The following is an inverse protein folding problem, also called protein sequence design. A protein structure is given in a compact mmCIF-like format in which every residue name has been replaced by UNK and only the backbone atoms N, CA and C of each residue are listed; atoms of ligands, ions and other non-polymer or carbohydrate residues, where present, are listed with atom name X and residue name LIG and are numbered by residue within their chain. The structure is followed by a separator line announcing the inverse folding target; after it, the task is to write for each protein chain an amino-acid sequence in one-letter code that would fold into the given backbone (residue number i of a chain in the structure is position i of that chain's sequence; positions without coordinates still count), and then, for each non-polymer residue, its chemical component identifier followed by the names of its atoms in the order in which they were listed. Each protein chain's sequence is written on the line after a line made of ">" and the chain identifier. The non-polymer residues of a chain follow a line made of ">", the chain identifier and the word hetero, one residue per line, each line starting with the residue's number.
data_IF_440383384980
#
_entry.id   IF_440383384980
#
_cell.length_a   1.000
_cell.length_b   1.000
_cell.length_c   1.000
_cell.angle_alpha   90.00
_cell.angle_beta   90.00
_cell.angle_gamma   90.00
#
_symmetry.space_group_name_H-M   'P 1'
#
loop_
_entity.id
_entity.type
_entity.pdbx_description
1 polymer ?
#
# COMPACT_ATOMS: atom_id res chain seq x y z
N UNK A 1 -4.31 -6.35 13.33
CA UNK A 1 -3.51 -7.19 14.80
C UNK A 1 -2.13 -8.22 14.26
N UNK A 2 -1.68 -8.11 13.09
CA UNK A 2 -0.48 -8.79 12.42
C UNK A 2 0.33 -7.82 12.75
N UNK A 3 0.64 -6.36 12.26
CA UNK A 3 1.26 -5.76 12.69
C UNK A 3 2.00 -5.04 13.89
N UNK A 4 0.80 -4.71 14.39
CA UNK A 4 0.92 -4.22 16.06
C UNK A 4 2.04 -5.46 16.77
N UNK A 5 1.68 -6.81 16.08
CA UNK A 5 2.38 -8.29 16.92
C UNK A 5 3.76 -8.08 16.82
N UNK A 6 4.49 -7.78 15.48
CA UNK A 6 5.12 -7.69 15.17
C UNK A 6 6.20 -6.16 15.51
N UNK A 7 5.27 -5.50 15.18
CA UNK A 7 6.46 -3.59 14.91
C UNK A 7 6.23 -3.17 16.67
N UNK A 8 5.54 -3.88 17.54
CA UNK A 8 5.43 -3.26 18.84
C UNK A 8 5.78 -4.31 20.09
N UNK A 9 4.48 -5.42 19.82
CA UNK A 9 5.04 -6.36 21.02
C UNK A 9 6.02 -7.07 21.24
N UNK A 10 6.41 -7.54 19.78
CA UNK A 10 7.94 -8.04 19.82
C UNK A 10 8.71 -7.23 20.33
N UNK A 11 9.31 -6.14 19.71
CA UNK A 11 10.71 -5.06 20.82
C UNK A 11 10.09 -4.98 22.57
N UNK A 12 8.78 -4.68 22.17
CA UNK A 12 8.61 -4.84 23.90
C UNK A 12 9.16 -5.86 24.74
N UNK A 13 8.20 -7.19 24.66
CA UNK A 13 8.91 -8.19 25.09
C UNK A 13 10.36 -8.75 25.29
N UNK A 14 10.78 -7.95 24.37
CA UNK A 14 12.70 -8.07 24.35
C UNK A 14 13.13 -7.10 25.47
N UNK A 15 12.63 -5.95 25.66
CA UNK A 15 13.13 -4.49 26.30
C UNK A 15 12.65 -5.45 27.99
N UNK A 16 11.16 -5.91 27.79
CA UNK A 16 10.66 -6.20 29.80
C UNK A 16 11.58 -8.01 29.45
N UNK A 17 12.31 -8.62 29.23
CA UNK A 17 12.88 -9.80 29.15
C UNK A 17 14.03 -8.92 29.47
N UNK A 18 15.04 -8.68 29.01
CA UNK A 18 16.16 -7.74 29.27
C UNK A 18 15.76 -6.90 30.64
N UNK A 19 15.11 -6.54 30.85
CA UNK A 19 14.82 -5.60 32.43
C UNK A 19 14.39 -7.18 33.23
N UNK A 20 13.76 -7.88 32.89
CA UNK A 20 13.50 -9.26 34.22
C UNK A 20 11.92 -8.51 34.50
N UNK A 21 11.36 -8.17 33.66
CA UNK A 21 10.22 -7.72 33.97
C UNK A 21 9.13 -8.99 33.49
N UNK A 22 8.76 -10.00 34.09
CA UNK A 22 7.25 -10.63 33.56
C UNK A 22 5.89 -10.03 33.05
N UNK A 23 5.37 -10.79 32.59
CA UNK A 23 4.13 -10.63 31.37
C UNK A 23 3.44 -11.52 30.84
N UNK A 24 2.14 -11.54 31.48
CA UNK A 24 1.35 -12.53 30.54
C UNK A 24 0.88 -11.91 29.40
N UNK A 25 0.34 -12.82 28.08
CA UNK A 25 -0.16 -12.38 27.19
C UNK A 25 -1.43 -13.80 26.91
N UNK A 26 -2.57 -13.08 26.80
CA UNK A 26 -3.92 -13.36 26.62
C UNK A 26 -4.35 -13.36 24.34
N UNK A 27 -3.83 -14.43 24.09
CA UNK A 27 -4.27 -14.39 22.96
C UNK A 27 -5.70 -14.35 22.16
N UNK A 28 -6.28 -14.46 23.17
CA UNK A 28 -8.11 -15.03 22.78
C UNK A 28 -8.44 -13.45 22.89
N UNK A 29 -8.43 -12.88 24.01
CA UNK A 29 -9.02 -11.12 24.15
C UNK A 29 -7.75 -10.38 24.25
N UNK A 30 -6.93 -10.36 23.23
CA UNK A 30 -6.04 -9.97 22.96
C UNK A 30 -5.67 -8.26 24.19
N UNK A 31 -4.80 -9.14 25.23
CA UNK A 31 -3.91 -8.30 26.15
C UNK A 31 -3.26 -8.14 26.55
N UNK A 32 -2.64 -7.97 27.52
CA UNK A 32 -1.11 -8.39 27.91
C UNK A 32 -1.36 -7.57 29.36
N UNK A 33 -0.88 -8.25 30.39
CA UNK A 33 -0.61 -7.78 31.94
C UNK A 33 0.97 -7.71 31.83
N UNK A 34 1.15 -6.43 32.45
CA UNK A 34 3.01 -6.42 32.83
C UNK A 34 2.67 -5.63 34.47
N UNK A 35 3.05 -6.01 35.44
CA UNK A 35 2.70 -6.05 37.01
C UNK A 35 0.94 -5.61 37.11
N UNK A 36 0.53 -4.82 37.94
CA UNK A 36 -0.87 -4.72 37.72
C UNK A 36 -1.61 -4.10 36.95
N UNK A 37 -0.86 -3.86 35.48
CA UNK A 37 -1.10 -2.96 34.22
C UNK A 37 -2.04 -3.70 33.72
N UNK A 38 -3.13 -3.58 32.79
CA UNK A 38 -3.54 -4.69 31.66
C UNK A 38 -3.52 -3.53 30.36
N UNK A 39 -3.18 -4.15 29.30
CA UNK A 39 -2.81 -3.78 28.10
C UNK A 39 -3.78 -4.28 27.12
N UNK A 40 -4.96 -3.58 26.95
CA UNK A 40 -5.77 -4.09 25.75
C UNK A 40 -5.06 -3.81 23.95
N UNK A 41 -5.24 -4.66 23.35
CA UNK A 41 -4.72 -3.92 21.93
C UNK A 41 -6.01 -4.10 20.96
N UNK A 42 -5.84 -3.41 19.96
CA UNK A 42 -7.11 -2.92 19.44
C UNK A 42 -6.35 -2.98 17.80
N UNK A 43 -7.14 -3.54 16.82
CA UNK A 43 -6.94 -2.84 15.66
C UNK A 43 -8.07 -1.65 14.97
N UNK A 44 -7.60 -0.77 13.83
CA UNK A 44 -8.71 0.09 13.57
C UNK A 44 -8.42 0.43 12.31
N UNK A 45 -9.54 -0.34 11.44
CA UNK A 45 -9.22 0.08 9.71
C UNK A 45 -10.38 0.24 9.11
N UNK A 46 -11.20 1.08 10.21
CA UNK A 46 -12.73 1.11 9.32
C UNK A 46 -13.40 2.15 10.68
N UNK A 47 -14.38 2.85 9.80
CA UNK A 47 -15.43 3.47 11.05
C UNK A 47 -15.74 2.60 11.69
N UNK A 48 -16.30 1.91 12.14
CA UNK A 48 -16.89 0.74 12.87
C UNK A 48 -16.04 0.38 13.78
N UNK A 49 -14.71 0.64 13.40
CA UNK A 49 -13.43 -0.02 14.95
C UNK A 49 -13.77 0.87 16.07
N UNK A 50 -14.40 2.14 15.84
CA UNK A 50 -14.55 2.78 17.06
C UNK A 50 -15.58 2.04 18.22
N UNK A 51 -16.42 1.30 17.67
CA UNK A 51 -17.27 -0.05 18.70
C UNK A 51 -16.47 -0.47 19.40
N UNK A 52 -15.21 -0.83 19.08
CA UNK A 52 -15.31 -1.93 19.71
C UNK A 52 -14.32 -1.48 21.47
N UNK A 53 -13.82 0.20 21.20
CA UNK A 53 -13.19 0.60 22.28
C UNK A 53 -14.71 1.51 23.28
N UNK A 54 -15.80 1.45 22.91
CA UNK A 54 -16.88 1.85 23.11
C UNK A 54 -16.90 1.32 24.60
N UNK A 55 -17.18 1.92 25.61
CA UNK A 55 -17.43 2.13 27.03
C UNK A 55 -16.50 1.28 28.05
N UNK A 56 -15.13 1.59 27.55
CA UNK A 56 -14.02 0.93 28.27
C UNK A 56 -13.27 2.69 28.75
N UNK A 57 -12.99 2.40 29.86
CA UNK A 57 -12.41 3.90 30.93
C UNK A 57 -10.81 3.31 30.74
N UNK A 58 -9.62 4.06 30.33
CA UNK A 58 -8.06 3.58 30.01
C UNK A 58 -7.30 5.01 31.40
N UNK A 59 -6.22 4.50 31.82
CA UNK A 59 -5.42 5.39 32.00
C UNK A 59 -4.67 6.13 31.29
N UNK A 60 -4.87 5.31 29.19
CA UNK A 60 -3.72 6.20 29.02
C UNK A 60 -3.89 4.95 27.52
N UNK A 61 -3.21 5.91 26.64
CA UNK A 61 -3.24 5.01 25.09
C UNK A 61 -2.36 5.07 24.21
N UNK A 62 -1.62 4.08 23.25
CA UNK A 62 -0.66 4.42 22.65
C UNK A 62 -1.25 4.07 21.23
N UNK A 63 -0.96 4.87 19.98
CA UNK A 63 -1.53 4.20 18.50
C UNK A 63 -0.33 4.85 17.85
N UNK A 64 0.23 3.60 17.43
CA UNK A 64 0.79 3.10 16.10
C UNK A 64 0.71 3.56 14.73
N UNK A 65 1.16 4.21 14.31
CA UNK A 65 0.74 4.90 12.47
C UNK A 65 -0.96 5.37 12.54
N UNK A 66 -0.90 6.76 13.81
CA UNK A 66 -1.76 6.90 13.59
C UNK A 66 -2.60 7.74 12.77
N UNK A 67 -2.15 7.98 11.91
CA UNK A 67 -2.47 8.76 10.45
C UNK A 67 -3.34 7.51 9.41
N UNK A 68 -3.13 6.30 9.81
CA UNK A 68 -3.77 5.24 9.38
C UNK A 68 -5.06 5.02 9.58
N UNK A 69 -5.59 5.50 11.05
CA UNK A 69 -6.71 5.62 11.83
C UNK A 69 -8.41 6.02 11.11
N UNK A 70 -9.37 5.93 11.54
CA UNK A 70 -10.28 6.70 11.57
C UNK A 70 -10.10 7.64 12.13
N UNK A 71 -10.09 8.90 11.67
CA UNK A 71 -10.80 10.40 13.27
C UNK A 71 -11.66 9.84 14.09
N UNK A 72 -12.29 9.04 13.76
CA UNK A 72 -13.61 8.43 14.99
C UNK A 72 -13.09 7.76 15.86
N UNK A 73 -12.11 6.89 15.31
CA UNK A 73 -11.39 5.70 16.20
C UNK A 73 -10.65 6.68 17.12
N UNK A 74 -9.90 7.70 16.78
CA UNK A 74 -8.65 8.59 17.30
C UNK A 74 -9.40 9.32 18.47
N UNK A 75 -10.75 9.70 17.98
CA UNK A 75 -11.56 11.01 18.78
C UNK A 75 -11.78 10.20 19.85
N UNK A 76 -12.84 8.80 19.71
CA UNK A 76 -13.16 7.92 20.67
C UNK A 76 -12.09 7.24 21.80
N UNK A 77 -11.17 7.13 21.34
CA UNK A 77 -9.75 6.23 22.33
C UNK A 77 -9.56 8.03 22.83
N UNK A 78 -9.54 9.09 22.50
CA UNK A 78 -8.86 10.35 23.64
C UNK A 78 -10.22 10.66 24.17
N UNK A 79 -11.51 9.91 23.91
CA UNK A 79 -12.54 10.30 24.81
C UNK A 79 -12.31 8.91 26.33
N UNK A 80 -12.04 8.07 25.82
CA UNK A 80 -11.73 6.82 26.44
C UNK A 80 -10.68 7.01 27.83
N UNK A 81 -10.09 7.70 27.03
CA UNK A 81 -8.53 8.05 28.61
C UNK A 81 -9.50 8.96 29.68
N UNK A 82 -9.88 8.41 30.05
CA UNK A 82 -10.77 9.55 31.20
C UNK A 82 -10.54 9.76 32.65
N UNK A 83 -9.25 8.87 33.09
CA UNK A 83 -8.45 8.49 34.14
C UNK A 83 -8.00 9.58 34.48
N UNK A 84 -7.44 10.43 36.01
CA UNK A 84 -6.79 11.53 36.07
C UNK A 84 -5.38 11.20 36.02
N UNK A 85 -4.41 11.97 35.32
CA UNK A 85 -3.15 11.73 34.54
C UNK A 85 -3.18 10.71 33.37
N UNK A 86 -4.00 10.51 32.99
CA UNK A 86 -3.93 9.85 31.45
C UNK A 86 -3.13 10.37 30.55
N UNK A 87 -2.63 9.39 29.95
CA UNK A 87 -1.39 9.83 29.11
C UNK A 87 -1.64 8.86 27.40
N UNK A 88 -1.42 10.21 26.16
CA UNK A 88 -2.05 9.28 24.87
C UNK A 88 -0.31 9.70 24.08
N UNK A 89 0.03 8.39 23.53
CA UNK A 89 0.91 8.81 22.80
C UNK A 89 0.79 8.29 21.42
N UNK A 90 1.27 9.27 20.29
CA UNK A 90 0.27 8.87 19.27
C UNK A 90 2.04 9.33 18.60
N UNK A 91 2.19 8.33 17.26
CA UNK A 91 3.00 8.20 15.98
C UNK A 91 2.70 8.52 14.71
N UNK A 92 3.24 8.99 13.73
CA UNK A 92 2.51 8.98 12.52
C UNK A 92 3.75 8.97 11.45
N UNK A 93 3.51 8.94 10.21
CA UNK A 93 4.19 9.68 9.26
C UNK A 93 3.26 10.84 8.65
N UNK A 94 4.01 11.82 7.73
CA UNK A 94 3.59 13.11 7.35
C UNK A 94 2.64 12.51 6.21
N UNK A 95 1.02 12.97 5.97
CA UNK A 95 0.47 12.75 4.78
C UNK A 95 -0.09 14.14 4.66
N UNK A 96 -1.00 14.24 3.90
CA UNK A 96 -1.92 15.59 3.63
C UNK A 96 -1.54 16.82 4.66
N UNK A 97 -1.37 17.62 4.46
CA UNK A 97 -1.20 19.25 5.24
C UNK A 97 -2.99 19.11 5.83
N UNK A 98 -3.90 18.56 5.18
CA UNK A 98 -5.38 18.86 5.52
C UNK A 98 -6.00 17.40 6.39
N UNK A 99 -5.01 16.40 6.86
CA UNK A 99 -5.56 15.48 7.89
C UNK A 99 -5.52 16.10 9.27
N UNK A 100 -6.74 15.32 9.64
CA UNK A 100 -7.10 15.77 10.89
C UNK A 100 -6.15 15.91 12.15
N UNK A 101 -5.48 14.52 11.97
CA UNK A 101 -3.77 14.76 13.06
C UNK A 101 -3.27 16.32 12.59
N UNK A 102 -2.81 16.44 11.81
CA UNK A 102 -1.96 17.48 11.78
C UNK A 102 -3.14 19.20 11.84
N UNK A 103 -4.38 19.14 11.29
CA UNK A 103 -5.21 20.41 11.44
C UNK A 103 -5.95 20.91 12.96
N UNK A 104 -5.72 19.55 13.38
CA UNK A 104 -6.50 19.39 14.80
C UNK A 104 -5.93 19.07 15.37
N UNK A 105 -4.38 18.20 15.63
CA UNK A 105 -3.91 18.00 16.77
C UNK A 105 -2.19 19.07 16.44
N UNK A 106 -1.83 18.70 15.83
CA UNK A 106 -0.48 19.26 15.66
C UNK A 106 -0.59 20.80 15.50
N UNK A 107 -1.27 21.40 14.76
CA UNK A 107 -1.35 22.65 14.53
C UNK A 107 -1.90 23.33 15.42
N UNK A 108 -2.72 23.05 16.48
CA UNK A 108 -2.91 23.15 17.85
C UNK A 108 -2.76 22.64 19.22
N UNK A 109 -1.13 21.87 18.81
CA UNK A 109 -0.59 21.50 19.62
C UNK A 109 -0.52 22.66 21.50
N UNK A 110 -0.34 23.60 20.82
CA UNK A 110 0.14 24.54 22.14
C UNK A 110 -1.36 24.93 23.09
N UNK A 111 -2.63 25.00 22.13
CA UNK A 111 -4.26 25.47 22.86
C UNK A 111 -4.46 24.16 23.22
N UNK A 112 -4.14 22.83 22.78
CA UNK A 112 -4.60 21.45 23.62
C UNK A 112 -3.28 21.19 24.31
N UNK A 113 -2.66 21.72 24.72
CA UNK A 113 -1.13 21.52 25.93
C UNK A 113 -0.53 19.77 25.08
N UNK A 114 -0.45 19.81 23.84
CA UNK A 114 0.52 18.61 23.02
C UNK A 114 1.69 18.96 22.58
N UNK A 115 2.51 17.98 23.28
CA UNK A 115 3.91 18.04 23.21
C UNK A 115 4.01 17.31 21.53
N UNK A 116 4.27 18.44 20.55
CA UNK A 116 4.36 17.90 18.96
C UNK A 116 6.53 17.64 19.65
N UNK A 117 6.63 16.39 18.60
CA UNK A 117 7.53 16.15 18.72
C UNK A 117 8.19 16.02 16.95
N UNK A 118 8.94 16.11 15.74
CA UNK A 118 9.35 16.11 14.91
C UNK A 118 10.56 15.53 14.64
N UNK A 119 10.82 14.10 13.87
CA UNK A 119 11.66 13.41 13.92
C UNK A 119 12.23 13.43 12.09
N UNK A 120 13.29 13.70 11.84
CA UNK A 120 13.61 13.07 10.22
C UNK A 120 14.61 12.08 10.40
N UNK A 121 14.98 11.23 9.26
CA UNK A 121 15.64 10.60 8.66
C UNK A 121 17.28 10.23 9.51
N UNK A 122 17.33 11.68 9.66
CA UNK A 122 19.14 12.14 10.19
C UNK A 122 19.13 12.19 12.11
N UNK A 123 17.72 12.71 12.34
CA UNK A 123 17.75 12.35 14.18
C UNK A 123 17.89 10.75 14.37
N UNK A 124 17.59 9.98 13.16
CA UNK A 124 18.14 8.43 13.76
C UNK A 124 19.08 8.12 13.96
N UNK A 125 20.19 8.00 14.75
CA UNK A 125 21.70 8.02 15.08
C UNK A 125 22.27 6.49 14.59
N UNK A 126 20.48 5.57 14.65
CA UNK A 126 21.01 4.07 14.68
C UNK A 126 21.10 3.81 13.13
N UNK A 127 20.92 4.50 12.10
CA UNK A 127 20.75 4.19 10.85
C UNK A 127 22.75 4.38 10.39
N UNK A 128 22.90 3.50 9.70
CA UNK A 128 24.38 3.97 9.14
C UNK A 128 24.42 4.54 7.56
N UNK A 129 25.29 5.17 7.36
CA UNK A 129 25.11 6.16 5.96
C UNK A 129 25.00 5.48 4.58
N UNK A 130 25.08 4.18 4.70
CA UNK A 130 24.53 3.73 3.58
C UNK A 130 23.02 3.77 3.40
N UNK A 131 22.64 2.94 4.62
CA UNK A 131 20.75 3.25 4.65
C UNK A 131 20.36 3.72 4.55
N UNK A 132 21.05 5.34 5.30
CA UNK A 132 20.09 6.59 4.70
C UNK A 132 19.92 6.77 3.17
N UNK A 133 21.16 6.81 2.50
CA UNK A 133 21.24 6.80 1.03
C UNK A 133 21.01 6.11 0.53
N UNK A 134 20.74 4.80 0.99
CA UNK A 134 19.88 3.78 0.18
C UNK A 134 17.89 4.54 0.36
N UNK A 135 17.67 4.94 1.27
CA UNK A 135 16.29 5.16 1.40
C UNK A 135 16.39 6.65 0.77
N UNK A 136 17.26 7.56 0.32
CA UNK A 136 16.89 8.88 -0.09
C UNK A 136 16.86 8.03 -1.67
N UNK A 137 17.38 7.37 -2.39
CA UNK A 137 17.42 6.60 -3.52
C UNK A 137 16.17 5.90 -3.71
N UNK A 138 15.16 5.67 -2.56
CA UNK A 138 14.47 4.86 -3.01
C UNK A 138 12.75 5.69 -3.13
N UNK A 139 13.21 7.16 -2.90
CA UNK A 139 11.79 8.06 -2.72
C UNK A 139 12.56 9.07 -3.74
N UNK A 140 11.15 9.28 -4.49
CA UNK A 140 10.97 10.36 -5.05
C UNK A 140 9.43 11.21 -4.89
N UNK A 141 9.70 12.94 -5.74
CA UNK A 141 8.25 13.58 -5.44
C UNK A 141 7.84 13.69 -3.69
N UNK A 142 6.78 13.97 -4.02
CA UNK A 142 5.97 13.93 -2.67
C UNK A 142 6.08 12.70 -1.85
N UNK A 143 6.97 11.70 -2.35
CA UNK A 143 7.36 10.34 -1.06
C UNK A 143 8.23 11.05 -0.57
N UNK A 144 9.47 11.66 -1.10
CA UNK A 144 10.71 11.97 -1.00
C UNK A 144 10.10 13.09 0.36
N UNK A 145 9.60 13.90 0.29
CA UNK A 145 9.03 14.91 0.97
C UNK A 145 8.87 14.49 2.29
N UNK A 146 8.14 13.76 1.70
CA UNK A 146 7.22 12.84 3.70
C UNK A 146 8.25 11.61 3.99
N UNK A 147 9.19 11.17 3.22
CA UNK A 147 9.35 9.77 4.26
C UNK A 147 10.74 10.15 4.18
N UNK A 148 11.50 10.79 3.67
CA UNK A 148 13.27 11.70 3.82
C UNK A 148 13.00 12.97 4.85
N UNK A 149 12.49 13.89 4.41
CA UNK A 149 12.09 15.01 4.99
C UNK A 149 10.86 15.38 5.80
N UNK A 150 10.42 14.14 6.51
CA UNK A 150 8.81 14.37 7.54
C UNK A 150 7.82 15.36 7.07
N UNK A 151 8.04 16.02 5.82
CA UNK A 151 6.95 16.70 5.91
C UNK A 151 5.60 16.62 5.13
N UNK A 152 4.30 17.74 5.88
CA UNK A 152 3.40 17.58 5.19
C UNK A 152 2.96 18.39 4.11
N UNK A 153 2.47 17.57 3.27
CA UNK A 153 2.52 18.39 1.95
C UNK A 153 1.63 17.35 0.95
N UNK A 154 0.90 18.48 0.72
CA UNK A 154 -0.53 17.90 -0.70
C UNK A 154 -0.13 17.29 -1.63
N UNK A 155 -0.44 15.93 -1.80
CA UNK A 155 -0.70 15.29 -3.26
C UNK A 155 -1.46 16.00 -4.32
N UNK A 156 -0.42 16.44 -5.02
CA UNK A 156 -0.81 17.46 -6.03
C UNK A 156 -0.22 16.68 -7.75
N UNK A 157 -1.31 16.92 -8.65
CA UNK A 157 -0.77 16.36 -9.75
C UNK A 157 -0.75 15.25 -10.62
N UNK A 158 0.76 14.84 -11.04
CA UNK A 158 0.78 13.84 -11.80
C UNK A 158 1.16 12.62 -10.37
N UNK A 159 0.65 11.64 -10.58
CA UNK A 159 1.38 10.18 -9.46
C UNK A 159 2.67 9.78 -9.68
N UNK A 160 2.90 9.17 -11.07
CA UNK A 160 4.24 8.93 -11.77
C UNK A 160 4.83 10.02 -12.17
N UNK A 161 5.42 11.14 -12.01
CA UNK A 161 6.06 11.95 -12.36
C UNK A 161 7.55 11.38 -12.70
N UNK A 162 7.88 10.27 -11.59
CA UNK A 162 8.94 9.27 -12.10
C UNK A 162 9.21 8.08 -13.86
N UNK A 163 7.77 8.53 -14.26
CA UNK A 163 8.03 7.31 -15.60
C UNK A 163 7.89 8.39 -16.65
N UNK A 164 9.41 7.79 -17.41
CA UNK A 164 9.71 8.35 -18.27
C UNK A 164 10.10 7.60 -19.32
N UNK A 165 10.63 7.93 -20.60
CA UNK A 165 10.92 7.52 -21.52
C UNK A 165 12.20 5.78 -21.45
N UNK A 166 13.16 6.35 -20.91
CA UNK A 166 14.19 5.18 -20.00
C UNK A 166 13.31 4.34 -19.57
N UNK A 167 12.23 4.22 -18.86
CA UNK A 167 11.43 2.90 -18.29
C UNK A 167 11.04 2.24 -19.37
N UNK A 168 11.00 2.53 -20.14
CA UNK A 168 10.52 1.73 -21.56
C UNK A 168 11.37 0.87 -21.84
N UNK A 169 11.27 -0.48 -22.60
CA UNK A 169 11.66 -1.08 -23.30
C UNK A 169 11.25 -1.87 -24.76
N UNK A 170 12.17 -2.30 -25.60
CA UNK A 170 11.68 -3.15 -26.79
C UNK A 170 12.21 -4.85 -26.65
N UNK A 171 11.43 -4.96 -28.10
CA UNK A 171 11.71 -6.76 -27.64
C UNK A 171 13.61 -7.09 -28.27
N UNK A 172 14.17 -6.01 -28.45
CA UNK A 172 15.73 -6.42 -28.41
C UNK A 172 16.35 -6.50 -27.07
N UNK A 173 15.54 -5.22 -25.48
CA UNK A 173 16.17 -5.53 -24.44
C UNK A 173 15.54 -6.86 -24.22
N UNK A 174 14.21 -7.38 -24.12
CA UNK A 174 13.46 -8.68 -23.70
C UNK A 174 13.57 -9.91 -24.32
N UNK A 175 14.35 -10.34 -24.32
CA UNK A 175 14.77 -11.47 -25.41
C UNK A 175 14.00 -13.01 -24.87
N UNK A 176 13.97 -13.98 -25.73
CA UNK A 176 13.78 -15.52 -25.54
C UNK A 176 14.32 -15.53 -24.69
N UNK A 177 15.72 -15.78 -24.37
CA UNK A 177 16.44 -16.42 -23.43
C UNK A 177 15.98 -15.77 -22.15
N UNK A 178 15.81 -14.02 -22.04
CA UNK A 178 15.13 -13.71 -20.72
C UNK A 178 13.98 -13.85 -20.39
N UNK A 179 13.16 -14.27 -21.28
CA UNK A 179 12.13 -14.46 -20.69
C UNK A 179 11.75 -15.81 -20.11
N UNK A 180 12.36 -16.61 -20.82
CA UNK A 180 12.82 -18.35 -19.87
C UNK A 180 13.21 -18.34 -18.87
N UNK A 181 13.97 -17.38 -18.50
CA UNK A 181 14.55 -17.19 -16.92
C UNK A 181 13.64 -16.70 -16.26
N UNK A 182 12.59 -15.66 -16.57
CA UNK A 182 12.01 -15.17 -15.41
C UNK A 182 10.47 -16.20 -15.25
N UNK A 183 10.24 -15.62 -13.99
CA UNK A 183 8.85 -15.86 -13.63
C UNK A 183 7.73 -15.44 -14.23
N UNK A 184 6.96 -15.47 -14.76
CA UNK A 184 5.69 -15.15 -15.62
C UNK A 184 4.09 -14.85 -14.64
N UNK A 185 3.80 -13.93 -14.30
CA UNK A 185 2.51 -13.07 -13.57
C UNK A 185 1.74 -12.78 -14.44
N UNK A 186 0.46 -12.74 -14.29
CA UNK A 186 -0.88 -11.93 -14.91
C UNK A 186 -1.66 -11.40 -13.75
N UNK A 187 -1.73 -9.52 -14.17
CA UNK A 187 -1.98 -8.94 -13.00
C UNK A 187 -3.87 -8.80 -13.81
N UNK A 188 -4.34 -8.60 -13.21
CA UNK A 188 -5.87 -8.30 -13.75
C UNK A 188 -6.36 -6.94 -12.87
N UNK A 189 -7.28 -6.32 -13.22
CA UNK A 189 -8.12 -5.06 -13.02
C UNK A 189 -9.65 -5.58 -14.25
N UNK A 190 -10.34 -6.14 -13.00
CA UNK A 190 -11.22 -6.73 -13.67
C UNK A 190 -12.60 -5.63 -13.85
N UNK A 191 -13.50 -5.44 -14.95
CA UNK A 191 -14.64 -4.51 -15.32
C UNK A 191 -15.49 -5.15 -16.45
N UNK A 192 -16.26 -4.97 -15.54
CA UNK A 192 -17.99 -5.57 -16.75
C UNK A 192 -18.42 -4.26 -17.51
N UNK A 193 -18.45 -3.11 -17.47
CA UNK A 193 -18.86 -1.46 -17.63
C UNK A 193 -17.31 -0.86 -17.64
N UNK A 194 -16.77 -1.18 -16.98
CA UNK A 194 -15.25 -0.72 -17.15
C UNK A 194 -14.39 -1.80 -17.34
N UNK A 195 -13.35 -0.48 -18.24
CA UNK A 195 -12.30 -1.71 -18.88
C UNK A 195 -11.72 -3.05 -17.93
N UNK A 196 -11.99 -4.14 -18.80
CA UNK A 196 -11.19 -5.46 -18.44
C UNK A 196 -9.40 -4.83 -18.69
N UNK A 197 -8.74 -5.54 -17.62
CA UNK A 197 -7.17 -5.22 -18.19
C UNK A 197 -6.36 -6.84 -17.77
N UNK A 198 -5.82 -6.81 -18.63
CA UNK A 198 -4.65 -8.17 -18.10
C UNK A 198 -3.17 -7.30 -18.55
N UNK A 199 -2.02 -7.56 -17.71
CA UNK A 199 -0.72 -7.36 -17.65
C UNK A 199 0.11 -8.82 -17.23
N UNK A 200 0.71 -8.99 -18.72
CA UNK A 200 1.54 -9.87 -18.55
C UNK A 200 3.17 -9.63 -17.88
N UNK A 201 3.48 -9.67 -17.13
CA UNK A 201 4.54 -9.40 -16.19
C UNK A 201 6.04 -10.44 -15.97
N UNK A 202 6.63 -10.44 -16.14
CA UNK A 202 7.78 -10.85 -16.05
C UNK A 202 8.38 -10.80 -14.88
N UNK A 203 9.07 -11.39 -14.07
CA UNK A 203 10.18 -10.88 -12.39
C UNK A 203 11.01 -11.73 -12.94
N UNK A 204 12.88 -11.27 -13.28
CA UNK A 204 13.70 -11.94 -13.48
C UNK A 204 14.14 -11.59 -11.88
N UNK A 205 13.83 -11.98 -10.81
CA UNK A 205 14.70 -11.45 -9.33
C UNK A 205 14.86 -10.07 -9.17
N UNK A 206 15.34 -9.31 -10.48
CA UNK A 206 15.71 -7.86 -9.74
C UNK A 206 14.81 -7.15 -10.60
N UNK A 207 14.03 -6.98 -11.73
CA UNK A 207 13.87 -6.48 -12.49
C UNK A 207 11.99 -6.63 -13.17
N UNK A 208 10.92 -5.93 -12.98
CA UNK A 208 9.80 -6.67 -13.53
C UNK A 208 9.50 -5.76 -14.42
N UNK A 209 9.32 -6.63 -15.71
CA UNK A 209 9.10 -6.50 -17.26
C UNK A 209 7.73 -6.86 -17.34
N UNK A 210 6.70 -5.29 -17.45
CA UNK A 210 5.28 -5.66 -18.16
C UNK A 210 5.78 -5.57 -19.78
N UNK A 211 5.26 -6.66 -20.17
CA UNK A 211 5.87 -6.83 -21.68
C UNK A 211 4.45 -6.58 -22.75
N UNK A 212 3.31 -7.53 -22.20
CA UNK A 212 2.05 -7.25 -22.95
C UNK A 212 1.04 -6.81 -22.46
N UNK A 213 -0.25 -6.23 -22.44
CA UNK A 213 -1.34 -6.26 -22.44
C UNK A 213 -2.44 -6.58 -22.90
N UNK A 214 -3.57 -6.66 -22.30
CA UNK A 214 -4.86 -6.83 -22.91
C UNK A 214 -5.49 -5.48 -22.19
N UNK A 215 -6.50 -4.88 -23.03
CA UNK A 215 -7.05 -3.78 -22.59
C UNK A 215 -9.00 -3.41 -23.04
N UNK A 216 -9.42 -4.27 -22.56
CA UNK A 216 -10.81 -3.99 -23.79
C UNK A 216 -11.80 -3.03 -22.85
N UNK A 217 -12.08 -2.09 -23.50
CA UNK A 217 -13.38 -1.11 -22.93
C UNK A 217 -14.74 -1.34 -23.67
N UNK A 218 -15.69 -1.97 -22.54
CA UNK A 218 -17.18 -2.44 -23.08
C UNK A 218 -17.68 -1.40 -23.43
N UNK A 219 -18.05 -0.43 -23.45
CA UNK A 219 -18.43 0.96 -24.01
C UNK A 219 -17.76 1.67 -25.09
N UNK A 220 -16.83 1.54 -25.69
CA UNK A 220 -15.88 1.74 -26.71
C UNK A 220 -16.22 1.05 -27.73
N UNK A 221 -16.05 -0.74 -27.16
CA UNK A 221 -16.19 -1.85 -28.08
C UNK A 221 -18.41 -2.01 -27.99
N UNK A 222 -19.02 -0.86 -27.63
CA UNK A 222 -20.42 -0.90 -27.73
C UNK A 222 -21.11 -2.49 -27.15
N UNK A 223 -20.14 -3.50 -26.31
CA UNK A 223 -20.72 -4.72 -26.24
C UNK A 223 -19.71 -5.44 -25.38
N UNK A 224 -20.36 -5.51 -23.80
CA UNK A 224 -20.45 -6.23 -22.35
C UNK A 224 -20.06 -8.01 -22.83
N UNK A 225 -18.91 -8.11 -22.18
CA UNK A 225 -18.34 -9.91 -22.47
C UNK A 225 -19.06 -10.78 -20.83
N UNK A 226 -19.24 -12.03 -21.46
CA UNK A 226 -19.19 -12.76 -19.65
C UNK A 226 -17.95 -12.85 -19.73
N UNK A 227 -18.05 -13.65 -18.18
CA UNK A 227 -16.49 -14.23 -17.66
C UNK A 227 -16.27 -15.45 -18.30
N UNK A 228 -17.30 -16.08 -19.29
CA UNK A 228 -16.23 -16.94 -19.86
C UNK A 228 -15.81 -16.56 -20.99
N UNK A 229 -16.36 -15.14 -21.78
CA UNK A 229 -15.78 -14.68 -23.09
C UNK A 229 -13.96 -14.06 -22.69
N UNK A 230 -14.54 -13.47 -21.52
CA UNK A 230 -13.32 -13.07 -20.79
C UNK A 230 -12.01 -14.30 -20.60
N UNK A 231 -12.54 -15.33 -20.08
CA UNK A 231 -11.91 -16.90 -20.11
C UNK A 231 -11.14 -17.18 -21.09
N UNK A 232 -12.02 -17.14 -22.51
CA UNK A 232 -11.32 -17.14 -23.59
C UNK A 232 -10.47 -16.19 -24.08
N UNK A 233 -10.92 -14.92 -23.87
CA UNK A 233 -9.32 -13.88 -24.21
C UNK A 233 -8.44 -14.55 -23.45
N UNK A 234 -8.63 -14.31 -21.90
CA UNK A 234 -7.88 -14.63 -20.86
C UNK A 234 -6.77 -15.92 -21.64
N UNK A 235 -7.21 -17.16 -22.22
CA UNK A 235 -6.51 -18.35 -22.74
C UNK A 235 -5.76 -17.75 -24.34
N UNK A 236 -6.34 -17.04 -24.93
CA UNK A 236 -5.77 -16.20 -26.05
C UNK A 236 -4.37 -15.43 -25.83
N UNK A 237 -4.92 -14.63 -24.34
CA UNK A 237 -3.68 -13.71 -24.21
C UNK A 237 -2.77 -14.56 -23.54
N UNK A 238 -2.78 -15.71 -22.57
CA UNK A 238 -1.92 -16.50 -21.99
C UNK A 238 -0.99 -17.46 -23.32
N UNK A 239 -1.65 -17.78 -24.72
CA UNK A 239 -0.95 -18.58 -25.72
C UNK A 239 -0.51 -19.49 -24.88
N UNK A 240 -1.00 -20.40 -24.49
CA UNK A 240 -0.49 -21.48 -23.70
C UNK A 240 0.93 -21.90 -22.61
N UNK A 241 0.95 -20.76 -22.60
CA UNK A 241 2.04 -20.19 -21.26
C UNK A 241 1.40 -20.29 -19.95
N UNK A 242 1.32 -21.42 -19.43
CA UNK A 242 0.53 -21.01 -18.37
C UNK A 242 1.52 -19.84 -17.37
N UNK A 243 1.17 -18.54 -16.59
CA UNK A 243 1.42 -17.98 -15.91
C UNK A 243 1.40 -18.93 -13.98
N UNK A 244 2.78 -18.43 -13.44
CA UNK A 244 2.89 -18.89 -11.95
C UNK A 244 1.61 -18.33 -11.09
N UNK A 245 1.24 -17.79 -11.19
CA UNK A 245 0.37 -16.64 -10.48
C UNK A 245 -0.34 -15.69 -11.33
N UNK A 246 -2.01 -15.80 -11.28
CA UNK A 246 -2.89 -14.94 -11.66
C UNK A 246 -3.42 -14.04 -10.44
N UNK A 247 -3.20 -12.43 -10.64
CA UNK A 247 -3.51 -11.68 -9.39
C UNK A 247 -4.75 -10.62 -9.72
N UNK A 248 -5.94 -10.65 -9.45
CA UNK A 248 -7.25 -9.85 -9.21
C UNK A 248 -7.56 -9.19 -7.91
N UNK A 249 -8.39 -8.49 -8.49
CA UNK A 249 -9.28 -7.72 -7.17
C UNK A 249 -10.01 -8.90 -6.68
N UNK A 250 -10.26 -8.84 -5.25
CA UNK A 250 -11.00 -9.27 -4.51
C UNK A 250 -12.39 -9.42 -4.56
N UNK A 251 -13.18 -8.17 -5.02
CA UNK A 251 -14.48 -8.12 -5.58
C UNK A 251 -14.69 -8.88 -7.07
N UNK A 252 -13.96 -9.43 -7.91
CA UNK A 252 -14.19 -10.12 -9.04
C UNK A 252 -14.23 -11.81 -8.72
N UNK A 253 -15.01 -12.01 -7.54
CA UNK A 253 -15.85 -13.17 -6.87
C UNK A 253 -16.16 -14.33 -8.43
N UNK A 254 -17.10 -13.88 -9.53
CA UNK A 254 -17.45 -14.81 -9.93
C UNK A 254 -16.27 -15.47 -11.16
N UNK A 255 -15.94 -14.48 -11.80
CA UNK A 255 -14.60 -14.65 -12.64
C UNK A 255 -13.23 -15.00 -12.37
N UNK A 256 -13.28 -15.33 -10.59
CA UNK A 256 -11.91 -15.75 -9.78
C UNK A 256 -12.54 -17.32 -10.41
N UNK A 257 -13.60 -17.57 -10.10
CA UNK A 257 -14.10 -19.31 -9.79
C UNK A 257 -14.03 -20.07 -11.39
N UNK A 258 -14.14 -19.03 -12.26
CA UNK A 258 -14.51 -19.28 -14.14
C UNK A 258 -12.67 -19.31 -13.82
N UNK A 259 -11.92 -18.87 -13.77
CA UNK A 259 -10.30 -18.96 -14.01
C UNK A 259 -9.97 -19.95 -13.58
N UNK A 260 -10.09 -20.53 -12.04
CA UNK A 260 -9.84 -21.73 -11.27
C UNK A 260 -10.16 -22.47 -11.64
N UNK A 261 -11.50 -22.83 -12.38
CA UNK A 261 -12.39 -23.93 -13.23
C UNK A 261 -11.03 -24.13 -14.07
N UNK A 262 -11.12 -23.21 -14.92
CA UNK A 262 -9.63 -23.14 -16.30
C UNK A 262 -8.30 -23.92 -15.74
N UNK A 263 -8.02 -24.08 -14.00
CA UNK A 263 -6.40 -24.38 -14.19
C UNK A 263 -5.78 -23.35 -13.45
N UNK A 264 -6.09 -22.37 -13.69
CA UNK A 264 -5.19 -21.31 -13.38
C UNK A 264 -5.46 -20.83 -11.30
N UNK A 265 -3.60 -20.44 -11.09
CA UNK A 265 -3.73 -20.32 -9.70
C UNK A 265 -4.28 -19.11 -9.75
N UNK A 266 -4.96 -18.49 -8.43
CA UNK A 266 -5.57 -16.80 -8.51
C UNK A 266 -5.45 -16.78 -6.96
N UNK A 267 -4.73 -15.70 -6.95
CA UNK A 267 -4.38 -15.23 -5.91
C UNK A 267 -4.98 -13.69 -5.67
N UNK A 268 -5.57 -13.41 -4.46
CA UNK A 268 -6.62 -12.20 -4.25
C UNK A 268 -5.81 -11.15 -4.25
N UNK A 269 -5.56 -9.95 -4.64
CA UNK A 269 -4.84 -8.44 -4.63
C UNK A 269 -4.72 -7.95 -2.91
N UNK A 270 -4.15 -7.07 -2.38
CA UNK A 270 -4.15 -6.00 -1.51
C UNK A 270 -4.85 -4.66 -2.12
N UNK A 271 -6.14 -4.26 -1.47
CA UNK A 271 -6.53 -3.29 -2.11
C UNK A 271 -6.12 -1.83 -1.34
N UNK A 272 -5.12 -1.59 -0.66
CA UNK A 272 -4.91 -0.54 0.00
C UNK A 272 -3.63 0.23 -1.25
N UNK A 273 -4.86 1.00 -2.04
CA UNK A 273 -4.52 1.88 -2.78
C UNK A 273 -2.92 2.67 -2.39
N UNK A 274 -2.87 3.43 -1.59
CA UNK A 274 -1.45 4.75 -1.05
C UNK A 274 -0.58 3.47 -1.03
N UNK A 275 -0.42 2.74 -0.50
CA UNK A 275 0.74 2.02 -0.25
C UNK A 275 1.20 1.07 -1.83
N UNK A 276 0.02 0.90 -2.65
CA UNK A 276 0.41 0.11 -3.90
C UNK A 276 1.57 1.32 -4.84
N UNK A 277 0.10 2.23 -4.71
CA UNK A 277 1.11 3.70 -5.58
C UNK A 277 2.57 3.96 -5.09
N UNK A 278 2.85 4.01 -3.76
CA UNK A 278 3.80 4.06 -3.75
C UNK A 278 4.81 3.13 -3.58
N UNK A 279 5.03 1.67 -3.51
CA UNK A 279 5.62 1.16 -4.14
C UNK A 279 6.15 0.78 -5.76
N UNK A 280 4.95 0.67 -6.51
CA UNK A 280 5.17 1.27 -7.86
C UNK A 280 6.09 2.62 -8.23
N UNK A 281 5.88 3.49 -7.36
CA UNK A 281 6.67 4.53 -7.36
C UNK A 281 8.09 4.46 -7.15
N UNK A 282 8.50 3.39 -6.37
CA UNK A 282 9.78 3.29 -5.81
C UNK A 282 10.36 2.52 -6.94
N UNK A 283 9.48 1.57 -7.50
CA UNK A 283 10.31 0.20 -8.42
C UNK A 283 10.54 1.34 -9.79
N UNK A 284 9.48 2.37 -10.39
CA UNK A 284 10.10 3.05 -11.20
C UNK A 284 11.09 4.35 -10.94
N UNK A 285 11.19 4.47 -9.56
CA UNK A 285 12.21 5.27 -9.55
C UNK A 285 13.66 4.74 -9.39
N UNK A 286 13.88 3.34 -8.93
CA UNK A 286 15.29 2.18 -8.82
C UNK A 286 14.82 1.93 -10.14
N UNK A 287 14.51 2.18 -11.48
CA UNK A 287 14.54 1.18 -12.33
C UNK A 287 14.17 0.05 -12.54
N UNK A 288 13.34 -0.60 -11.40
CA UNK A 288 13.17 -1.56 -11.45
C UNK A 288 11.67 -2.24 -11.86
N UNK A 289 10.74 -1.47 -12.66
CA UNK A 289 10.34 -1.55 -13.23
C UNK A 289 9.89 -0.72 -14.79
N UNK A 290 9.88 -1.78 -15.68
CA UNK A 290 10.22 -1.18 -16.98
C UNK A 290 8.63 -1.82 -17.47
N UNK A 291 8.54 -1.24 -18.56
CA UNK A 291 7.34 -1.59 -19.49
C UNK A 291 7.27 -1.22 -20.67
N UNK A 292 7.09 -2.42 -22.13
CA UNK A 292 7.18 -2.56 -22.98
C UNK A 292 6.77 -1.61 -23.68
N UNK A 293 6.94 -1.02 -25.02
CA UNK A 293 6.78 -0.03 -26.01
C UNK A 293 4.87 -0.40 -26.52
N UNK A 294 4.75 -1.34 -26.87
CA UNK A 294 3.35 -1.74 -27.36
C UNK A 294 2.36 -1.93 -26.07
N UNK A 295 2.63 -1.74 -24.98
CA UNK A 295 1.73 -1.47 -23.78
C UNK A 295 1.27 -0.08 -23.88
N UNK A 296 0.79 0.39 -25.22
CA UNK A 296 0.06 2.03 -25.29
C UNK A 296 -0.79 2.44 -24.21
N UNK A 297 -1.83 1.44 -23.52
CA UNK A 297 -2.72 1.71 -22.49
C UNK A 297 -2.00 2.33 -21.13
N UNK A 298 -1.00 0.89 -21.07
CA UNK A 298 -0.16 1.49 -19.68
C UNK A 298 0.86 2.72 -19.29
N UNK A 299 1.50 3.02 -20.82
CA UNK A 299 2.02 4.37 -20.51
C UNK A 299 1.20 5.44 -20.69
N UNK A 300 -0.23 5.37 -21.16
CA UNK A 300 -0.97 6.64 -21.08
C UNK A 300 -0.97 6.38 -19.86
N UNK A 301 -2.00 5.53 -19.23
CA UNK A 301 -2.55 5.82 -18.12
C UNK A 301 -1.53 6.05 -16.85
N UNK A 302 0.02 5.47 -17.23
CA UNK A 302 0.76 5.62 -16.12
C UNK A 302 1.26 7.30 -16.15
N UNK A 303 1.44 8.03 -17.41
CA UNK A 303 1.60 9.55 -17.53
C UNK A 303 0.78 10.07 -17.12
N UNK A 304 -0.98 10.10 -17.24
CA UNK A 304 -1.62 10.62 -17.13
C UNK A 304 -2.66 10.28 -15.38
N UNK A 305 -1.92 9.45 -14.60
CA UNK A 305 -2.45 9.04 -13.57
C UNK A 305 -2.34 10.37 -12.27
N UNK A 306 -3.11 11.07 -11.96
CA UNK A 306 -3.02 12.00 -11.03
C UNK A 306 -4.06 12.20 -9.80
N UNK A 307 -3.53 12.50 -8.91
CA UNK A 307 -4.48 13.14 -7.89
C UNK A 307 -6.00 13.31 -7.68
N UNK A 308 -7.11 13.17 -7.30
CA UNK A 308 -7.81 13.91 -6.87
C UNK A 308 -8.00 14.86 -6.14
N UNK A 309 -8.13 16.20 -6.86
CA UNK A 309 -7.70 17.42 -6.38
C UNK A 309 -8.88 17.78 -5.21
N UNK A 310 -10.58 17.42 -5.66
CA UNK A 310 -11.33 17.39 -4.67
C UNK A 310 -11.52 16.85 -2.99
N UNK A 311 -10.94 15.60 -3.21
CA UNK A 311 -10.46 14.35 -2.16
C UNK A 311 -9.27 14.80 -1.54
N UNK A 312 -8.00 15.15 -2.12
CA UNK A 312 -6.78 16.06 -1.55
C UNK A 312 -7.27 17.30 -0.90
N UNK A 313 -8.32 18.20 -1.39
CA UNK A 313 -8.72 19.56 -0.14
C UNK A 313 -9.73 19.13 0.50
N UNK A 314 -10.12 17.42 0.76
CA UNK A 314 -11.04 17.20 2.27
C UNK A 314 -10.11 16.44 3.12
N UNK A 315 -8.95 16.41 2.89
CA UNK A 315 -7.66 15.61 3.68
C UNK A 315 -7.85 14.30 3.38
N UNK A 316 -8.39 13.68 2.15
CA UNK A 316 -8.37 12.29 1.32
C UNK A 316 -7.25 12.07 0.62
N UNK A 317 -6.89 11.32 -0.04
CA UNK A 317 -5.50 11.10 -0.67
C UNK A 317 -6.08 10.05 -1.81
N UNK A 318 -6.80 10.06 -2.41
CA UNK A 318 -7.27 9.00 -3.65
C UNK A 318 -6.46 9.77 -5.06
N UNK A 319 -6.33 8.55 -5.83
CA UNK A 319 -6.41 9.01 -7.09
C UNK A 319 -7.54 9.33 -7.75
N UNK A 320 -7.24 9.78 -8.66
CA UNK A 320 -8.71 10.24 -9.82
C UNK A 320 -8.89 8.77 -10.83
N UNK A 321 -10.19 8.16 -10.11
CA UNK A 321 -11.10 6.82 -10.60
C UNK A 321 -11.23 7.29 -12.40
N UNK A 322 -10.33 7.70 -13.27
CA UNK A 322 -10.22 7.61 -14.69
C UNK A 322 -9.20 7.13 -15.45
N UNK A 323 -9.12 6.70 -16.24
CA UNK A 323 -7.98 5.69 -16.73
C UNK A 323 -7.48 5.17 -16.39
N UNK A 324 -7.38 4.13 -14.89
CA UNK A 324 -6.48 3.88 -14.25
C UNK A 324 -6.29 2.76 -13.77
N UNK A 325 -7.19 1.98 -14.87
CA UNK A 325 -7.28 0.59 -14.81
C UNK A 325 -5.77 -0.25 -14.70
N UNK A 326 -4.83 -0.60 -15.99
CA UNK A 326 -3.19 -0.91 -15.94
C UNK A 326 -2.79 0.06 -14.32
N UNK A 327 -3.07 0.63 -14.13
CA UNK A 327 -2.34 1.46 -12.98
C UNK A 327 -2.73 0.17 -11.48
N UNK A 328 -3.87 0.08 -11.69
CA UNK A 328 -4.74 -0.59 -10.96
C UNK A 328 -4.31 -2.16 -10.69
N UNK A 329 -4.11 -2.78 -12.04
CA UNK A 329 -3.94 -4.34 -12.14
C UNK A 329 -2.13 -3.98 -11.63
N UNK A 330 -1.12 -3.26 -12.30
CA UNK A 330 0.12 -3.29 -11.67
C UNK A 330 0.40 -2.72 -10.12
N UNK A 331 -0.49 -2.16 -9.68
CA UNK A 331 -0.54 -2.32 -8.01
C UNK A 331 -1.16 -2.92 -7.65
N UNK A 332 -2.15 -4.34 -8.20
CA UNK A 332 -2.35 -5.15 -6.87
C UNK A 332 -1.13 -6.44 -7.75
N UNK A 333 -0.53 -6.18 -8.46
CA UNK A 333 0.73 -7.07 -8.90
C UNK A 333 2.02 -7.01 -7.53
N UNK A 334 1.91 -5.70 -7.39
CA UNK A 334 3.18 -5.23 -6.46
C UNK A 334 3.39 -5.55 -5.15
N UNK A 335 2.02 -5.26 -5.36
CA UNK A 335 1.24 -5.35 -3.47
C UNK A 335 1.14 -7.04 -3.18
N UNK A 336 1.02 -7.59 -3.56
CA UNK A 336 0.83 -9.02 -3.54
C UNK A 336 1.24 -9.53 -3.84
N UNK A 337 2.65 -9.74 -4.84
CA UNK A 337 3.79 -10.86 -4.97
C UNK A 337 5.31 -10.29 -4.23
N UNK A 338 5.32 -9.24 -4.40
CA UNK A 338 6.30 -8.29 -4.03
C UNK A 338 7.19 -8.58 -2.65
N UNK A 339 7.74 -9.39 -2.27
CA UNK A 339 7.58 -9.74 -0.94
C UNK A 339 8.95 -8.88 -0.61
N UNK A 340 8.72 -8.55 1.41
CA UNK A 340 9.33 -7.41 1.87
C UNK A 340 10.77 -7.50 2.41
N UNK A 341 11.33 -8.26 1.77
CA UNK A 341 13.21 -8.51 1.73
C UNK A 341 13.74 -7.69 0.59
N UNK A 342 12.52 -7.83 -1.06
CA UNK A 342 12.99 -7.32 -1.92
C UNK A 342 13.05 -6.07 -2.13
N UNK A 343 11.87 -5.58 -1.37
CA UNK A 343 11.55 -4.42 -1.23
C UNK A 343 12.88 -3.02 -0.14
N UNK A 344 13.14 -4.03 0.58
CA UNK A 344 14.37 -3.54 1.47
C UNK A 344 15.81 -4.02 0.39
N UNK A 345 16.12 -4.37 -0.23
CA UNK A 345 17.19 -4.59 -1.63
C UNK A 345 17.20 -3.47 -2.25
N UNK A 346 16.16 -2.42 -2.81
CA UNK A 346 15.77 -1.80 -3.55
C UNK A 346 16.52 -0.22 -3.27
#
# INVERSE_FOLDING_TARGET
>A
AGALKRNVLRPMWQILQAKGIGYYYNRSENYVDIGSNTYYLFGASTEASQDVIQGLTAAGAYADEAALFPQSFIEQMIGRCSVPGARIWMNCNPGSPYHFLKTDYIDKAAEKHIVHLHFTMDDNLSLSPDVKERYERLYSGIWYKRMILGEWVLAEGIIYDMFTDDLLFDDAEFTKSKKSSCRRYIALDYGTTNPMVFLDIYDDGTTLWVVHEYYYDSRKEMRQKTDEQYADDFEGFVDGEYPDMVIIDPSAASFKVVLRGRGYRVKDADNNVNDGIRLVAMLMTCRKLRVHQRCENTRRELSNYVWDEKAVQRGEEKPLKVNDHTCDALRYFCKAMLPKWRIQQL
#
